data_IF_034749605871
#
_entry.id   IF_034749605871
#
_cell.length_a   1.000
_cell.length_b   1.000
_cell.length_c   1.000
_cell.angle_alpha   90.00
_cell.angle_beta   90.00
_cell.angle_gamma   90.00
#
_symmetry.space_group_name_H-M   'P 1'
#
loop_
_entity.id
_entity.type
_entity.pdbx_description
1 polymer ?
#
# COMPACT_ATOMS: atom_id res chain seq x y z
N UNK A 1 0.15 18.23 32.39
CA UNK A 1 -1.25 18.90 32.17
C UNK A 1 -1.94 18.07 30.80
N UNK A 2 -3.66 18.35 30.69
CA UNK A 2 -3.97 17.60 29.39
C UNK A 2 -3.55 18.65 28.22
N UNK A 3 -3.55 17.49 27.04
CA UNK A 3 -2.81 17.67 25.77
C UNK A 3 -3.65 17.49 24.82
N UNK A 4 -3.90 18.37 23.48
CA UNK A 4 -5.36 18.01 22.60
C UNK A 4 -3.93 17.55 21.33
N UNK A 5 -4.54 16.92 21.24
CA UNK A 5 -3.40 15.93 19.91
C UNK A 5 -4.88 16.40 18.55
N UNK A 6 -4.88 17.79 17.89
CA UNK A 6 -5.47 17.29 16.94
C UNK A 6 -4.48 18.62 15.55
N UNK A 7 -5.21 18.26 14.92
CA UNK A 7 -4.74 18.84 13.66
C UNK A 7 -4.50 20.94 13.90
N UNK A 8 -3.59 21.48 12.92
CA UNK A 8 -3.45 22.76 13.79
C UNK A 8 -4.28 23.56 13.21
N UNK A 9 -4.98 23.02 11.60
CA UNK A 9 -5.93 23.57 10.88
C UNK A 9 -6.83 23.00 11.11
N UNK A 10 -8.14 23.23 11.79
CA UNK A 10 -8.97 22.61 12.17
C UNK A 10 -10.20 22.76 10.32
N UNK A 11 -11.35 22.13 9.57
CA UNK A 11 -11.64 22.34 8.76
C UNK A 11 -13.00 21.87 9.32
N UNK A 12 -14.11 22.48 8.26
CA UNK A 12 -15.70 22.33 8.17
C UNK A 12 -15.71 20.76 7.77
N UNK A 13 -16.56 19.81 8.52
CA UNK A 13 -16.84 18.44 7.04
C UNK A 13 -17.02 18.63 5.95
N UNK A 14 -17.66 19.73 5.31
CA UNK A 14 -17.85 19.38 3.97
C UNK A 14 -16.93 19.98 3.26
N UNK A 15 -15.85 20.74 3.94
CA UNK A 15 -14.26 21.10 3.50
C UNK A 15 -13.75 19.38 3.09
N UNK A 16 -13.53 18.82 4.87
CA UNK A 16 -12.84 17.62 5.03
C UNK A 16 -13.93 16.67 3.51
N UNK A 17 -15.09 16.41 3.67
CA UNK A 17 -15.58 15.33 2.60
C UNK A 17 -15.16 16.09 1.19
N UNK A 18 -14.73 17.16 1.04
CA UNK A 18 -14.33 16.97 -0.22
C UNK A 18 -12.77 17.24 -0.61
N UNK A 19 -11.99 17.34 0.12
CA UNK A 19 -11.07 17.17 -0.30
C UNK A 19 -10.16 15.83 0.08
N UNK A 20 -10.62 15.09 0.97
CA UNK A 20 -11.10 13.10 0.95
C UNK A 20 -11.61 12.77 0.11
N UNK A 21 -12.55 12.81 -0.74
CA UNK A 21 -13.32 12.74 -2.03
C UNK A 21 -12.40 12.65 -3.30
N UNK A 22 -11.56 13.98 -3.40
CA UNK A 22 -10.82 14.69 -4.43
C UNK A 22 -9.59 13.18 -4.16
N UNK A 23 -8.86 12.67 -2.77
CA UNK A 23 -7.59 12.31 -2.72
C UNK A 23 -7.76 11.11 -3.11
N UNK A 24 -9.27 10.39 -2.71
CA UNK A 24 -9.58 8.62 -3.11
C UNK A 24 -9.55 8.36 -4.46
N UNK A 25 -10.51 9.89 -5.19
CA UNK A 25 -10.78 9.64 -7.18
C UNK A 25 -12.13 9.51 -6.63
N UNK A 26 -13.02 9.55 -5.43
CA UNK A 26 -14.61 9.17 -5.49
C UNK A 26 -15.22 10.86 -5.79
N UNK A 27 -16.09 10.07 -5.69
CA UNK A 27 -17.59 11.86 -6.09
C UNK A 27 -18.19 11.35 -4.75
N UNK A 28 -18.21 12.52 -3.81
CA UNK A 28 -18.94 12.45 -2.62
C UNK A 28 -20.46 13.51 -3.56
N UNK A 29 -21.62 12.17 -3.81
CA UNK A 29 -22.37 13.13 -4.21
C UNK A 29 -23.89 13.49 -3.20
N UNK A 30 -24.26 12.72 -2.16
CA UNK A 30 -25.23 12.73 -1.28
C UNK A 30 -24.77 12.94 -0.14
N UNK A 31 -25.58 14.17 0.39
CA UNK A 31 -25.37 14.44 1.86
C UNK A 31 -25.76 13.94 2.72
N UNK A 32 -25.63 13.23 3.67
CA UNK A 32 -26.55 12.59 4.84
C UNK A 32 -27.55 13.28 5.51
N UNK A 33 -28.68 12.84 5.46
CA UNK A 33 -29.71 13.50 6.25
C UNK A 33 -29.10 13.49 7.76
N UNK A 34 -29.38 14.61 8.83
CA UNK A 34 -29.30 14.53 10.00
C UNK A 34 -29.99 13.37 10.53
N UNK A 35 -31.49 13.12 10.21
CA UNK A 35 -32.48 12.17 10.48
C UNK A 35 -31.52 10.55 10.30
N UNK A 36 -31.19 10.23 8.96
CA UNK A 36 -30.16 9.01 9.15
C UNK A 36 -29.17 8.85 9.53
N UNK A 37 -28.83 9.68 9.95
CA UNK A 37 -27.50 9.60 11.26
C UNK A 37 -27.84 8.94 12.55
N UNK A 38 -28.70 10.14 13.40
CA UNK A 38 -30.04 9.84 14.28
C UNK A 38 -30.40 8.02 14.32
N UNK A 39 -30.97 7.63 13.18
CA UNK A 39 -30.97 6.61 13.01
C UNK A 39 -30.37 5.51 12.85
N UNK A 40 -29.37 5.49 12.18
CA UNK A 40 -28.17 4.64 12.26
C UNK A 40 -27.47 4.64 13.77
N UNK A 41 -26.65 5.82 14.36
CA UNK A 41 -26.03 5.77 15.27
C UNK A 41 -26.26 5.94 16.77
N UNK A 42 -27.64 6.39 17.04
CA UNK A 42 -28.46 6.98 18.19
C UNK A 42 -28.08 8.01 18.39
N UNK A 43 -27.82 8.10 19.70
CA UNK A 43 -27.12 8.96 20.47
C UNK A 43 -25.58 9.58 20.26
N UNK A 44 -24.93 8.46 19.53
CA UNK A 44 -23.26 9.09 18.98
C UNK A 44 -24.11 10.15 17.95
N UNK A 45 -25.12 9.74 16.93
CA UNK A 45 -25.31 10.85 16.55
C UNK A 45 -24.59 12.33 16.61
N UNK A 46 -25.34 12.57 18.08
CA UNK A 46 -24.60 14.55 18.15
C UNK A 46 -23.34 14.05 18.39
N UNK A 47 -22.18 13.52 18.84
CA UNK A 47 -21.29 13.99 18.72
C UNK A 47 -20.79 13.99 17.43
N UNK A 48 -21.10 13.12 16.27
CA UNK A 48 -20.97 13.58 15.06
C UNK A 48 -21.36 14.94 14.09
N UNK A 49 -22.58 15.45 14.63
CA UNK A 49 -23.46 16.78 14.27
C UNK A 49 -22.62 17.60 14.86
N UNK A 50 -22.22 17.65 16.61
CA UNK A 50 -21.60 18.48 17.39
C UNK A 50 -20.52 19.28 16.22
N UNK A 51 -20.86 20.88 16.28
CA UNK A 51 -19.65 21.61 16.16
C UNK A 51 -18.26 22.22 16.86
N UNK A 52 -17.52 21.19 16.70
CA UNK A 52 -16.55 21.66 17.78
C UNK A 52 -15.05 22.12 17.09
N UNK A 53 -14.26 23.74 17.71
CA UNK A 53 -12.98 23.73 17.33
C UNK A 53 -12.24 23.64 18.29
N UNK A 54 -11.27 22.72 18.27
CA UNK A 54 -10.33 22.52 18.96
C UNK A 54 -8.64 22.82 18.25
N UNK A 55 -8.15 23.34 19.04
CA UNK A 55 -7.07 24.09 18.43
C UNK A 55 -5.36 23.39 19.30
N UNK A 56 -4.22 22.66 18.88
CA UNK A 56 -3.32 21.95 19.79
C UNK A 56 -2.22 23.48 20.32
N UNK A 57 -2.79 24.49 21.00
CA UNK A 57 -2.58 25.50 21.28
C UNK A 57 -0.88 24.94 22.25
N UNK A 58 -0.95 24.08 23.58
CA UNK A 58 -0.04 23.77 23.90
C UNK A 58 1.00 23.10 23.85
N UNK A 59 0.81 22.21 22.62
CA UNK A 59 1.64 21.39 21.80
C UNK A 59 2.46 22.43 21.21
N UNK A 60 1.73 23.44 20.13
CA UNK A 60 2.38 24.83 19.46
C UNK A 60 3.33 25.45 20.31
N UNK A 61 3.13 25.75 21.61
CA UNK A 61 3.61 26.65 22.34
C UNK A 61 4.86 25.92 23.15
N UNK A 62 4.82 24.53 22.87
CA UNK A 62 5.90 23.44 23.03
C UNK A 62 6.78 23.19 21.63
N UNK A 63 6.80 24.21 20.67
CA UNK A 63 7.52 23.88 19.49
C UNK A 63 7.60 22.34 18.54
N UNK A 64 5.97 22.03 19.06
CA UNK A 64 6.12 21.09 18.30
C UNK A 64 5.75 21.17 16.92
N UNK A 65 6.38 20.81 15.85
CA UNK A 65 6.73 21.26 14.50
C UNK A 65 5.22 20.01 14.05
N UNK A 66 4.27 20.35 13.28
CA UNK A 66 3.38 19.39 12.75
C UNK A 66 4.10 18.86 10.91
N UNK A 67 4.13 17.83 10.69
CA UNK A 67 4.45 17.27 9.39
C UNK A 67 3.75 17.99 7.86
N UNK A 68 2.49 18.23 8.74
CA UNK A 68 1.63 18.74 7.41
C UNK A 68 0.49 19.61 8.14
N UNK A 69 0.66 20.66 7.32
CA UNK A 69 -0.05 21.83 8.25
C UNK A 69 -1.62 22.32 8.13
N UNK A 70 -1.65 21.75 6.82
CA UNK A 70 -3.43 21.73 5.84
C UNK A 70 -3.64 20.19 6.08
N UNK A 71 -5.09 20.12 5.39
CA UNK A 71 -4.95 18.75 5.60
C UNK A 71 -5.56 18.01 3.99
N UNK A 72 -5.00 19.16 2.99
CA UNK A 72 -4.94 18.33 1.54
C UNK A 72 -3.45 17.87 1.77
N UNK A 73 -2.42 18.49 2.12
CA UNK A 73 -1.13 18.06 1.68
C UNK A 73 -1.30 16.33 2.63
N UNK A 74 -1.56 16.17 3.73
CA UNK A 74 -1.84 15.55 4.62
C UNK A 74 -2.61 13.98 4.17
N UNK A 75 -3.88 14.27 3.23
CA UNK A 75 -4.43 13.85 2.36
C UNK A 75 -3.32 13.30 0.93
N UNK A 76 -3.24 14.25 0.30
CA UNK A 76 -1.95 13.87 -0.95
C UNK A 76 -0.69 13.16 -0.54
N UNK A 77 -0.10 13.33 0.85
CA UNK A 77 0.58 12.36 1.55
C UNK A 77 0.47 10.83 1.72
N UNK A 78 -0.96 10.95 2.05
CA UNK A 78 -1.56 9.39 2.54
C UNK A 78 -2.01 8.80 1.19
N UNK A 79 -2.40 9.26 0.13
CA UNK A 79 -3.38 9.03 -1.20
C UNK A 79 -2.24 8.43 -2.28
N UNK A 80 -1.34 9.43 -2.70
CA UNK A 80 -0.13 9.64 -3.24
C UNK A 80 -0.34 8.33 -4.56
N UNK A 81 -0.43 7.15 -3.81
CA UNK A 81 -0.15 6.13 -4.24
C UNK A 81 -1.82 5.90 -5.19
N UNK A 82 -2.79 6.60 -5.07
CA UNK A 82 -3.93 5.73 -5.50
C UNK A 82 -4.67 7.24 -7.09
N UNK A 83 -4.30 6.62 -8.28
CA UNK A 83 -4.37 7.67 -9.41
C UNK A 83 -5.99 6.87 -10.11
N UNK A 84 -6.78 6.13 -9.06
CA UNK A 84 -8.17 5.87 -9.55
C UNK A 84 -8.38 5.26 -8.12
N UNK A 85 -9.74 5.05 -8.36
CA UNK A 85 -11.35 4.95 -6.73
C UNK A 85 -11.17 3.30 -7.44
N UNK A 86 -10.27 2.70 -8.24
CA UNK A 86 -10.39 0.89 -8.66
C UNK A 86 -9.00 0.74 -7.66
N UNK A 87 -8.28 1.42 -7.55
CA UNK A 87 -6.88 0.95 -6.82
C UNK A 87 -7.02 0.48 -5.66
N UNK A 88 -5.96 -0.27 -5.01
CA UNK A 88 -6.16 -1.30 -3.96
C UNK A 88 -4.42 -0.93 -3.37
N UNK A 89 -4.23 -1.19 -2.69
CA UNK A 89 -3.14 -1.01 -1.39
C UNK A 89 -3.51 -2.55 -0.72
N UNK A 90 -2.15 -2.86 -0.91
CA UNK A 90 -1.37 -4.03 0.11
C UNK A 90 -0.13 -3.92 0.59
N UNK A 91 -0.26 -3.51 2.16
CA UNK A 91 1.01 -3.46 2.96
C UNK A 91 1.51 -4.37 4.12
N UNK A 92 2.57 -4.47 4.26
CA UNK A 92 3.26 -5.45 4.65
C UNK A 92 4.91 -5.11 5.32
N UNK A 93 4.69 -5.35 6.43
CA UNK A 93 6.23 -5.03 6.99
C UNK A 93 6.81 -6.47 8.18
N UNK A 94 7.78 -6.46 7.97
CA UNK A 94 8.50 -7.83 8.42
C UNK A 94 10.18 -7.24 8.94
N UNK A 95 9.97 -7.73 10.56
CA UNK A 95 11.84 -7.34 10.59
C UNK A 95 12.63 -8.76 10.59
N UNK A 96 14.21 -9.14 9.61
CA UNK A 96 14.84 -10.07 10.24
C UNK A 96 15.98 -9.36 10.73
N UNK A 97 16.91 -10.40 11.42
CA UNK A 97 18.26 -9.76 11.84
C UNK A 97 19.11 -10.09 10.95
N UNK A 98 19.31 -10.48 9.58
CA UNK A 98 20.01 -10.57 8.44
C UNK A 98 20.57 -8.99 8.32
N UNK A 99 21.79 -8.92 7.80
CA UNK A 99 22.33 -7.59 7.65
C UNK A 99 22.04 -7.13 6.27
N UNK A 100 21.83 -6.28 6.06
CA UNK A 100 21.00 -5.25 4.80
C UNK A 100 21.35 -6.13 3.32
N UNK A 101 22.71 -6.27 3.13
CA UNK A 101 23.61 -6.29 2.36
C UNK A 101 22.91 -8.04 2.22
N UNK A 102 22.32 -8.56 2.69
CA UNK A 102 22.27 -9.88 2.47
C UNK A 102 20.80 -9.88 2.03
N UNK A 103 20.05 -8.86 2.75
CA UNK A 103 18.73 -9.37 2.40
C UNK A 103 18.63 -8.63 0.83
N UNK A 104 19.23 -7.22 1.23
CA UNK A 104 18.95 -6.76 -0.26
C UNK A 104 19.33 -7.83 -1.41
N UNK A 105 20.53 -8.49 -1.30
CA UNK A 105 21.52 -8.92 -2.74
C UNK A 105 20.29 -10.37 -2.70
N UNK A 106 19.66 -11.26 -1.79
CA UNK A 106 18.59 -12.36 -1.84
C UNK A 106 17.47 -12.06 -2.46
N UNK A 107 17.01 -10.07 -2.61
CA UNK A 107 15.79 -9.74 -2.98
C UNK A 107 15.93 -9.10 -4.11
N UNK A 108 16.80 -9.29 -4.69
CA UNK A 108 17.88 -8.79 -6.08
C UNK A 108 18.15 -9.86 -7.27
N UNK A 109 17.35 -10.95 -6.49
CA UNK A 109 18.28 -12.19 -7.41
C UNK A 109 16.84 -13.17 -7.99
N UNK A 110 16.54 -12.94 -9.17
CA UNK A 110 15.21 -13.61 -9.77
C UNK A 110 15.09 -14.78 -8.99
N UNK A 111 15.79 -15.64 -9.05
CA UNK A 111 16.11 -16.99 -9.13
C UNK A 111 15.64 -17.21 -7.84
N UNK A 112 15.25 -16.46 -6.54
CA UNK A 112 14.92 -16.14 -5.14
C UNK A 112 13.36 -16.08 -5.41
N UNK A 113 12.84 -15.69 -6.60
CA UNK A 113 11.61 -15.10 -6.51
C UNK A 113 10.55 -16.74 -6.74
N UNK A 114 11.31 -17.61 -7.05
CA UNK A 114 10.42 -19.16 -6.94
C UNK A 114 10.14 -19.37 -5.47
N UNK A 115 11.05 -19.40 -4.37
CA UNK A 115 11.28 -19.70 -3.25
C UNK A 115 10.79 -18.62 -2.35
N UNK A 116 10.25 -17.55 -2.94
CA UNK A 116 9.15 -16.50 -2.13
C UNK A 116 7.87 -17.05 -2.65
N UNK A 117 7.61 -17.93 -3.45
CA UNK A 117 6.17 -17.49 -4.01
C UNK A 117 5.76 -19.06 -3.59
N UNK A 118 4.44 -19.38 -3.17
CA UNK A 118 3.70 -20.57 -2.84
C UNK A 118 3.91 -21.24 -4.29
N UNK A 119 4.22 -22.51 -4.07
CA UNK A 119 4.03 -23.86 -4.75
C UNK A 119 2.99 -23.84 -5.69
N UNK A 120 1.48 -23.47 -4.83
CA UNK A 120 1.05 -23.76 -5.77
C UNK A 120 0.36 -22.62 -7.26
N UNK A 121 1.42 -21.82 -7.02
CA UNK A 121 1.29 -20.68 -8.10
C UNK A 121 2.18 -21.20 -9.38
N UNK A 122 3.19 -22.56 -9.15
CA UNK A 122 3.56 -22.90 -10.09
C UNK A 122 4.70 -21.80 -10.70
N UNK A 123 5.02 -20.92 -10.21
CA UNK A 123 5.82 -19.80 -10.69
C UNK A 123 7.01 -20.41 -11.32
N UNK A 124 7.58 -19.56 -12.09
CA UNK A 124 8.99 -20.24 -12.57
C UNK A 124 9.60 -18.59 -13.49
N UNK A 125 10.65 -18.64 -13.42
CA UNK A 125 11.31 -17.66 -13.76
C UNK A 125 12.03 -17.79 -15.55
N UNK A 126 11.23 -17.24 -16.24
CA UNK A 126 11.95 -18.04 -17.90
C UNK A 126 13.18 -17.11 -18.20
N UNK A 127 13.57 -15.95 -17.85
CA UNK A 127 14.38 -15.10 -17.92
C UNK A 127 14.44 -13.30 -17.37
N UNK A 128 15.63 -12.60 -17.86
CA UNK A 128 15.44 -11.45 -17.71
C UNK A 128 16.02 -10.48 -18.76
N UNK A 129 16.32 -9.20 -18.98
CA UNK A 129 16.61 -8.89 -20.18
C UNK A 129 18.07 -8.55 -19.72
N UNK A 130 18.59 -8.21 -18.44
CA UNK A 130 20.37 -8.35 -18.40
C UNK A 130 20.78 -8.66 -17.93
N UNK A 131 22.28 -9.04 -16.70
CA UNK A 131 23.13 -10.18 -16.56
C UNK A 131 22.79 -10.13 -15.10
N UNK A 132 22.53 -8.55 -14.78
CA UNK A 132 22.06 -8.70 -13.24
C UNK A 132 20.83 -7.43 -13.03
N UNK A 133 20.07 -7.43 -12.13
CA UNK A 133 18.62 -6.75 -11.72
C UNK A 133 19.07 -5.40 -11.73
N UNK A 134 19.19 -4.23 -12.18
CA UNK A 134 19.28 -2.97 -12.13
C UNK A 134 17.55 -1.94 -12.74
N UNK A 135 18.05 -0.71 -12.32
CA UNK A 135 16.81 -0.16 -13.11
C UNK A 135 16.40 -0.41 -14.47
N UNK A 136 15.50 -0.70 -14.51
CA UNK A 136 14.72 -0.79 -16.47
C UNK A 136 14.86 -2.57 -16.89
N UNK A 137 15.70 -2.94 -16.00
CA UNK A 137 15.32 -4.66 -15.96
C UNK A 137 14.18 -5.35 -16.42
N UNK A 138 13.95 -6.03 -17.26
CA UNK A 138 12.71 -6.54 -17.56
C UNK A 138 12.93 -8.60 -17.05
N UNK A 139 11.91 -9.26 -15.78
CA UNK A 139 11.64 -9.85 -16.00
C UNK A 139 10.65 -10.74 -16.31
N UNK A 140 11.11 -12.17 -16.98
CA UNK A 140 9.46 -12.54 -17.65
C UNK A 140 8.93 -13.65 -16.91
N UNK A 141 8.27 -14.08 -16.39
CA UNK A 141 7.81 -15.29 -15.27
C UNK A 141 6.63 -16.07 -16.04
N UNK A 142 6.38 -17.22 -15.70
CA UNK A 142 4.79 -18.12 -16.11
C UNK A 142 4.72 -18.17 -14.48
N UNK A 143 2.91 -18.25 -14.53
CA UNK A 143 2.79 -18.69 -12.89
C UNK A 143 1.46 -18.98 -13.12
N UNK A 144 0.35 -19.76 -12.36
CA UNK A 144 -0.79 -20.14 -12.52
C UNK A 144 -1.48 -19.42 -11.74
N UNK A 145 -2.82 -18.82 -11.82
CA UNK A 145 -3.39 -18.05 -10.88
C UNK A 145 -4.67 -19.19 -10.79
N UNK A 146 -5.10 -19.61 -9.69
CA UNK A 146 -6.10 -20.33 -9.57
C UNK A 146 -6.40 -21.70 -10.49
N UNK A 147 -5.29 -22.11 -11.07
CA UNK A 147 -4.71 -23.29 -12.10
C UNK A 147 -5.10 -22.65 -13.59
N UNK A 148 -5.28 -21.52 -13.66
CA UNK A 148 -5.38 -20.72 -15.33
C UNK A 148 -4.06 -20.31 -15.24
N UNK A 149 -3.19 -20.68 -16.45
CA UNK A 149 -2.13 -20.31 -16.38
C UNK A 149 -1.82 -18.69 -17.23
N UNK A 150 -0.66 -18.30 -16.70
CA UNK A 150 -0.64 -16.75 -16.55
C UNK A 150 0.71 -16.51 -17.28
N UNK A 151 1.51 -15.63 -17.91
CA UNK A 151 2.21 -14.70 -18.42
C UNK A 151 2.64 -13.36 -17.84
N UNK A 152 3.82 -12.94 -17.33
CA UNK A 152 3.74 -11.89 -16.82
C UNK A 152 5.54 -11.40 -17.10
N UNK A 153 5.46 -9.98 -17.22
CA UNK A 153 6.56 -9.22 -16.92
C UNK A 153 6.54 -7.95 -16.74
N UNK A 154 7.43 -8.08 -15.32
CA UNK A 154 7.79 -6.72 -14.45
C UNK A 154 9.06 -5.99 -15.43
N UNK A 155 8.84 -4.88 -14.83
CA UNK A 155 9.91 -3.72 -15.35
C UNK A 155 10.47 -3.24 -13.81
N UNK A 156 11.97 -3.40 -13.55
CA UNK A 156 12.21 -2.94 -12.42
C UNK A 156 12.67 -1.44 -12.56
N UNK A 157 11.56 -0.97 -11.53
CA UNK A 157 11.98 0.78 -11.93
C UNK A 157 12.53 1.33 -9.89
N UNK A 158 12.79 2.62 -9.70
CA UNK A 158 13.08 3.00 -8.50
C UNK A 158 14.20 2.25 -7.99
N UNK A 159 15.35 1.64 -8.86
CA UNK A 159 16.23 1.03 -8.06
C UNK A 159 17.66 1.94 -7.52
N UNK A 160 17.53 1.57 -5.95
CA UNK A 160 18.27 2.75 -5.13
C UNK A 160 18.94 1.15 -4.43
N UNK A 161 20.00 0.83 -4.51
CA UNK A 161 20.27 -0.25 -3.85
C UNK A 161 20.75 -0.21 -2.62
N UNK A 162 20.61 -1.20 -1.50
CA UNK A 162 20.49 -1.18 -0.57
C UNK A 162 19.11 0.02 0.35
N UNK A 163 18.39 0.25 -0.17
CA UNK A 163 17.31 1.37 -0.28
C UNK A 163 15.76 0.88 -0.71
N UNK A 164 15.59 0.81 -1.85
CA UNK A 164 14.38 0.14 -2.23
C UNK A 164 14.30 -0.10 -3.81
N UNK A 165 13.48 -1.07 -4.15
CA UNK A 165 13.48 -1.15 -5.90
C UNK A 165 11.99 -1.47 -5.85
N UNK A 166 11.06 -0.97 -7.11
CA UNK A 166 10.13 -1.24 -7.54
C UNK A 166 9.74 -2.37 -8.60
N UNK A 167 8.96 -3.31 -8.34
CA UNK A 167 8.37 -4.01 -9.88
C UNK A 167 7.32 -3.58 -10.23
N UNK A 168 7.07 -3.33 -11.74
CA UNK A 168 5.51 -2.89 -12.60
C UNK A 168 5.47 -3.71 -13.28
N UNK A 169 3.87 -4.29 -13.05
CA UNK A 169 3.85 -5.40 -14.79
C UNK A 169 3.61 -4.47 -15.51
N UNK A 170 4.26 -4.59 -16.85
CA UNK A 170 4.05 -4.08 -18.26
C UNK A 170 2.87 -5.22 -18.47
N UNK A 171 3.40 -6.72 -18.46
CA UNK A 171 2.46 -7.41 -19.23
C UNK A 171 1.34 -8.49 -18.24
N UNK A 172 0.75 -8.83 -17.85
CA UNK A 172 -0.08 -9.76 -16.82
C UNK A 172 -1.68 -9.44 -16.76
N UNK A 173 -1.80 -10.28 -15.78
CA UNK A 173 -3.36 -10.05 -15.78
C UNK A 173 -4.13 -9.29 -14.82
N UNK A 174 -3.22 -8.08 -14.22
CA UNK A 174 -3.62 -7.09 -13.19
C UNK A 174 -3.74 -5.44 -15.01
N UNK A 175 -4.45 -4.68 -14.64
CA UNK A 175 -5.10 -3.66 -15.12
C UNK A 175 -3.58 -2.78 -14.87
N UNK A 176 -3.12 -2.58 -13.33
CA UNK A 176 -2.00 -2.43 -12.70
C UNK A 176 -1.68 -3.20 -11.53
N UNK A 177 -0.46 -3.23 -11.81
CA UNK A 177 0.49 -3.58 -10.56
C UNK A 177 1.59 -2.68 -10.59
N UNK A 178 2.36 -2.39 -9.32
CA UNK A 178 3.13 -1.76 -8.43
C UNK A 178 3.77 -2.29 -7.42
N UNK A 179 4.47 -2.64 -7.14
CA UNK A 179 4.81 -3.34 -5.73
C UNK A 179 6.49 -2.77 -5.67
N UNK A 180 6.27 -2.14 -4.52
CA UNK A 180 7.94 -1.54 -4.14
C UNK A 180 8.15 -2.50 -2.70
N UNK A 181 9.76 -2.29 -3.08
CA UNK A 181 10.71 -3.09 -2.12
C UNK A 181 10.83 -2.10 -1.37
N UNK A 182 10.92 -1.97 0.32
CA UNK A 182 11.95 -0.59 1.16
C UNK A 182 12.35 -1.84 2.05
N UNK A 183 13.66 -1.91 2.33
CA UNK A 183 15.05 -1.80 3.12
C UNK A 183 15.45 -0.53 3.86
N UNK A 184 15.02 -1.28 5.67
CA UNK A 184 15.50 0.30 6.14
C UNK A 184 16.24 -0.80 7.39
N UNK A 185 17.64 0.18 7.78
CA UNK A 185 18.31 -0.83 9.17
C UNK A 185 17.46 -0.63 9.86
N UNK A 186 17.13 -1.43 11.22
CA UNK A 186 16.43 -1.17 12.15
C UNK A 186 16.58 -1.96 13.34
N UNK A 187 17.63 -1.72 14.38
CA UNK A 187 17.62 -1.98 16.05
C UNK A 187 18.35 -3.31 15.32
N UNK A 188 19.92 -3.29 14.67
CA UNK A 188 20.35 -4.45 14.72
C UNK A 188 20.04 -5.58 13.50
N UNK A 189 19.07 -5.25 12.49
CA UNK A 189 18.70 -6.12 11.54
C UNK A 189 18.35 -4.72 10.67
N UNK A 190 17.38 -5.52 9.71
CA UNK A 190 16.43 -4.82 8.59
C UNK A 190 14.97 -5.29 8.61
N UNK A 191 14.76 -3.60 8.77
CA UNK A 191 12.92 -3.82 8.60
C UNK A 191 12.52 -3.60 6.73
N UNK A 192 11.80 -4.90 6.28
CA UNK A 192 11.36 -5.15 5.46
C UNK A 192 9.92 -4.25 5.03
N UNK A 193 9.43 -3.53 4.05
CA UNK A 193 8.49 -3.28 3.97
C UNK A 193 8.29 -3.55 2.21
N UNK A 194 6.87 -4.62 2.26
CA UNK A 194 6.46 -4.63 0.76
C UNK A 194 5.28 -3.54 0.44
N UNK A 195 4.84 -2.53 -0.52
CA UNK A 195 3.90 -1.98 -0.99
C UNK A 195 3.35 -2.39 -2.24
N UNK A 196 1.96 -2.94 -2.23
CA UNK A 196 1.68 -3.56 -3.73
C UNK A 196 0.43 -2.18 -3.99
N UNK A 197 0.34 -1.98 -5.15
CA UNK A 197 -0.73 -1.19 -5.33
C UNK A 197 -1.16 -1.59 -6.47
N UNK A 198 -2.49 -2.18 -6.51
CA UNK A 198 -3.18 -3.22 -7.77
C UNK A 198 -4.68 -2.66 -8.43
N UNK A 199 -4.75 -2.74 -9.16
CA UNK A 199 -6.18 -2.57 -10.02
C UNK A 199 -6.40 -3.78 -10.98
N UNK A 200 -7.49 -4.67 -10.78
CA UNK A 200 -8.34 -5.73 -11.36
C UNK A 200 -8.30 -5.23 -13.17
N UNK A 201 -8.41 -5.99 -14.36
CA UNK A 201 -8.93 -5.48 -14.83
C UNK A 201 -10.81 -5.65 -14.88
N UNK A 202 -11.37 -4.85 -15.52
CA UNK A 202 -12.94 -4.92 -15.63
C UNK A 202 -13.58 -4.19 -14.09
N UNK A 203 -12.60 -3.67 -13.20
CA UNK A 203 -13.09 -3.39 -12.02
C UNK A 203 -14.29 -1.81 -12.12
N UNK A 204 -14.28 -1.51 -13.01
CA UNK A 204 -15.27 -0.77 -13.50
C UNK A 204 -16.96 -1.30 -13.59
N UNK A 205 -16.70 -2.61 -13.36
CA UNK A 205 -17.86 -3.16 -13.88
C UNK A 205 -18.25 -3.71 -13.00
N UNK A 206 -18.19 -3.84 -11.42
CA UNK A 206 -18.65 -4.56 -10.62
C UNK A 206 -17.82 -5.64 -9.42
N UNK A 207 -16.23 -5.32 -9.64
CA UNK A 207 -15.21 -5.93 -9.09
C UNK A 207 -15.22 -6.17 -7.44
N UNK A 208 -16.12 -5.75 -6.90
CA UNK A 208 -16.03 -5.88 -5.25
C UNK A 208 -15.84 -7.23 -4.68
N UNK A 209 -16.43 -8.40 -5.66
CA UNK A 209 -16.54 -9.92 -4.80
C UNK A 209 -15.05 -10.10 -5.58
N UNK A 210 -14.79 -10.07 -6.41
CA UNK A 210 -13.40 -10.52 -7.44
C UNK A 210 -12.58 -9.78 -6.56
N UNK A 211 -12.36 -8.85 -6.09
CA UNK A 211 -11.19 -7.81 -5.36
C UNK A 211 -11.67 -8.46 -4.42
N UNK A 212 -11.78 -8.89 -2.96
CA UNK A 212 -12.41 -9.95 -1.78
C UNK A 212 -11.55 -11.15 -2.27
N UNK A 213 -11.70 -12.43 -3.19
CA UNK A 213 -10.74 -13.23 -3.68
C UNK A 213 -9.32 -13.05 -4.33
N UNK A 214 -8.87 -11.58 -4.81
CA UNK A 214 -7.60 -11.25 -5.00
C UNK A 214 -6.69 -11.45 -3.97
N UNK A 215 -7.78 -10.17 -3.22
CA UNK A 215 -7.12 -9.82 -2.09
C UNK A 215 -6.23 -10.97 -0.99
N UNK A 216 -7.16 -12.09 -0.90
CA UNK A 216 -7.01 -13.12 0.30
C UNK A 216 -5.76 -13.97 -0.43
N UNK A 217 -6.22 -13.89 -2.06
CA UNK A 217 -4.63 -14.33 -2.75
C UNK A 217 -3.38 -14.08 -2.62
N UNK A 218 -3.13 -12.45 -2.42
CA UNK A 218 -2.37 -11.76 -2.08
C UNK A 218 -1.99 -12.09 -0.88
N UNK A 219 -2.74 -11.77 -0.05
CA UNK A 219 -2.36 -12.07 1.59
C UNK A 219 -1.79 -13.64 2.38
N UNK A 220 -2.31 -14.69 0.94
CA UNK A 220 -2.05 -16.12 1.05
C UNK A 220 -0.12 -15.77 0.55
N UNK A 221 0.20 -15.08 -0.40
CA UNK A 221 1.39 -15.43 -1.38
C UNK A 221 2.19 -14.54 -0.20
N UNK A 222 1.76 -13.50 0.13
CA UNK A 222 2.94 -12.42 1.21
C UNK A 222 3.15 -13.43 2.90
N UNK A 223 2.11 -13.75 3.08
CA UNK A 223 2.36 -14.64 4.03
C UNK A 223 2.81 -16.11 4.26
N UNK A 224 2.98 -16.44 3.22
CA UNK A 224 4.25 -17.73 2.92
C UNK A 224 5.30 -16.80 2.58
N UNK A 225 5.29 -15.99 2.31
CA UNK A 225 6.99 -15.23 1.93
C UNK A 225 7.56 -15.02 3.47
N UNK A 226 6.40 -14.41 4.34
CA UNK A 226 6.97 -13.62 5.79
C UNK A 226 7.28 -14.88 6.37
N UNK A 227 6.92 -16.05 6.31
CA UNK A 227 7.09 -17.15 6.84
C UNK A 227 8.66 -17.64 6.87
N UNK A 228 8.82 -17.71 4.74
CA UNK A 228 10.00 -18.45 4.67
C UNK A 228 11.30 -17.55 5.25
N UNK A 229 10.95 -15.75 5.47
CA UNK A 229 12.12 -15.18 5.69
C UNK A 229 11.78 -15.06 7.66
N UNK A 230 11.34 -15.88 8.16
CA UNK A 230 11.13 -16.09 9.81
C UNK A 230 12.21 -17.16 9.64
N UNK A 231 12.40 -17.72 8.94
CA UNK A 231 13.34 -18.84 9.02
C UNK A 231 14.45 -18.37 8.93
N UNK A 232 15.03 -17.68 7.89
CA UNK A 232 16.24 -17.04 8.29
C UNK A 232 16.97 -16.72 9.76
N UNK A 233 17.65 -17.70 10.41
CA UNK A 233 18.13 -17.59 11.65
C UNK A 233 19.53 -17.34 11.26
#
# INVERSE_FOLDING_TARGET
GQINVVSPTPVRNKEFTKLLSSALKVKAILPVPKIALRLALGEMADVVLSSQKVLPEKITANNYTFKFTNLGDAFDSLFNWKESCHDRLFEQQQWTHKPLNEVFDFFSDEQNLEELTPPLLNFKVEGKSTEKIQEGTKIYYKLKIRGIPARWTSLITNWEPMTQFADVQIKGPYSKWYHRHLFRNLAGGVLLEDKVVYRLPFSRYGGNLLNWFIRKDIKTIFSYRRNIIKEWH
#
